data_IF_028362205013
#
_entry.id   IF_028362205013
#
_cell.length_a   1.000
_cell.length_b   1.000
_cell.length_c   1.000
_cell.angle_alpha   90.00
_cell.angle_beta   90.00
_cell.angle_gamma   90.00
#
_symmetry.space_group_name_H-M   'P 1'
#
loop_
_entity.id
_entity.type
_entity.pdbx_description
1 polymer ?
#
# COMPACT_ATOMS: atom_id res chain seq x y z
N UNK A 1 -28.34 19.27 -16.72
CA UNK A 1 -28.22 17.95 -16.35
C UNK A 1 -26.73 17.22 -16.01
N UNK A 2 -25.69 17.24 -14.86
CA UNK A 2 -24.55 16.92 -14.48
C UNK A 2 -24.39 15.68 -14.87
N UNK A 3 -23.63 15.07 -16.20
CA UNK A 3 -23.34 13.90 -16.06
C UNK A 3 -21.88 13.23 -15.27
N UNK A 4 -22.80 12.75 -13.79
CA UNK A 4 -21.52 12.53 -12.81
C UNK A 4 -20.73 11.23 -13.28
N UNK A 5 -19.76 11.05 -13.46
CA UNK A 5 -18.08 10.42 -14.08
C UNK A 5 -18.57 9.50 -12.87
N UNK A 6 -19.03 8.29 -12.69
CA UNK A 6 -18.84 7.19 -11.87
C UNK A 6 -17.59 6.32 -12.22
N UNK A 7 -16.62 6.40 -11.02
CA UNK A 7 -15.39 5.49 -11.38
C UNK A 7 -15.80 4.06 -10.68
N UNK A 8 -15.65 3.41 -11.62
CA UNK A 8 -15.83 1.52 -11.32
C UNK A 8 -14.13 1.22 -10.93
N UNK A 9 -14.21 -0.19 -10.04
CA UNK A 9 -13.15 -0.66 -9.49
C UNK A 9 -12.17 -0.98 -10.59
N UNK A 10 -12.48 -0.80 -11.88
CA UNK A 10 -11.92 -1.44 -13.27
C UNK A 10 -11.66 -0.21 -13.54
N UNK A 11 -12.06 0.96 -13.90
CA UNK A 11 -11.74 2.31 -14.22
C UNK A 11 -10.84 2.95 -13.55
N UNK A 12 -10.84 2.75 -11.63
CA UNK A 12 -10.18 3.29 -11.38
C UNK A 12 -8.66 2.84 -11.30
N UNK A 13 -8.98 1.41 -10.73
CA UNK A 13 -7.16 0.77 -11.16
C UNK A 13 -6.77 0.76 -12.26
N UNK A 14 -7.76 0.69 -13.57
CA UNK A 14 -6.78 1.27 -14.80
C UNK A 14 -5.76 2.77 -15.08
N UNK A 15 -6.56 3.65 -14.64
CA UNK A 15 -6.01 5.12 -14.15
C UNK A 15 -5.33 4.32 -13.05
N UNK A 16 -4.69 4.10 -12.04
CA UNK A 16 -3.76 3.90 -11.45
C UNK A 16 -2.42 3.20 -11.90
N UNK A 17 -2.37 2.43 -12.81
CA UNK A 17 -1.87 1.53 -13.30
C UNK A 17 -1.03 1.90 -14.24
N UNK A 18 -1.86 2.62 -14.88
CA UNK A 18 -1.37 3.79 -15.85
C UNK A 18 -0.33 4.71 -15.83
N UNK A 19 -0.62 5.14 -14.59
CA UNK A 19 0.09 6.14 -13.57
C UNK A 19 0.95 5.79 -12.86
N UNK A 20 0.77 4.71 -12.64
CA UNK A 20 2.18 4.17 -11.38
C UNK A 20 3.84 4.08 -12.17
N UNK A 21 4.57 4.65 -11.55
CA UNK A 21 5.98 4.50 -11.38
C UNK A 21 6.63 3.17 -11.74
N UNK A 22 6.02 2.36 -11.01
CA UNK A 22 6.57 0.97 -11.18
C UNK A 22 5.41 0.06 -11.29
N UNK A 23 5.38 -1.28 -11.17
CA UNK A 23 4.79 -2.57 -11.30
C UNK A 23 4.39 -3.73 -10.57
N UNK A 24 5.94 -3.40 -9.60
CA UNK A 24 6.55 -4.22 -8.33
C UNK A 24 5.74 -3.67 -6.54
N UNK A 25 5.07 -4.02 -6.28
CA UNK A 25 4.87 -3.89 -4.88
C UNK A 25 5.14 -4.99 -3.52
N UNK A 26 5.40 -4.49 -2.56
CA UNK A 26 5.85 -5.27 -1.36
C UNK A 26 4.10 -4.63 -0.41
N UNK A 27 3.55 -5.78 -0.54
CA UNK A 27 2.10 -5.95 0.35
C UNK A 27 2.37 -6.54 1.69
N UNK A 28 2.50 -5.60 2.82
CA UNK A 28 2.47 -6.02 4.37
C UNK A 28 0.82 -6.41 4.71
N UNK A 29 0.87 -7.63 5.58
CA UNK A 29 -0.18 -7.77 6.05
C UNK A 29 -0.11 -8.64 7.53
N UNK A 30 -0.75 -8.76 8.89
CA UNK A 30 -0.97 -9.42 10.06
C UNK A 30 -2.07 -10.43 9.80
N UNK A 31 -1.49 -11.89 10.07
CA UNK A 31 -2.88 -12.71 9.84
C UNK A 31 -2.61 -14.00 10.99
N UNK A 32 -3.23 -13.78 12.13
CA UNK A 32 -2.50 -15.04 12.87
C UNK A 32 -1.55 -14.31 14.01
N UNK A 33 -1.59 -12.87 14.22
CA UNK A 33 -0.84 -11.87 15.15
C UNK A 33 0.33 -12.06 14.26
N UNK A 34 0.88 -12.82 13.66
CA UNK A 34 2.13 -12.72 12.68
C UNK A 34 2.36 -11.80 11.54
N UNK A 35 3.19 -11.31 11.51
CA UNK A 35 3.52 -10.23 10.64
C UNK A 35 4.02 -11.46 8.93
N UNK A 36 3.31 -11.01 7.38
CA UNK A 36 3.76 -11.24 6.20
C UNK A 36 3.96 -9.78 5.30
N UNK A 37 5.09 -10.54 4.65
CA UNK A 37 4.92 -9.44 2.92
C UNK A 37 5.32 -10.36 2.02
N UNK A 38 4.05 -10.05 1.22
CA UNK A 38 4.56 -10.67 -0.61
C UNK A 38 4.77 -9.35 -1.53
N UNK A 39 5.54 -9.98 -2.44
CA UNK A 39 5.75 -9.09 -3.43
C UNK A 39 4.69 -9.79 -5.00
N UNK A 40 4.07 -8.63 -5.05
CA UNK A 40 2.78 -8.63 -5.78
C UNK A 40 3.42 -7.37 -7.38
N UNK A 41 2.65 -8.53 -8.34
CA UNK A 41 2.51 -7.54 -9.55
C UNK A 41 0.99 -7.03 -9.66
N UNK A 42 1.07 -6.16 -10.61
CA UNK A 42 -0.70 -5.73 -10.76
C UNK A 42 -1.79 -6.86 -11.20
N UNK A 43 -1.74 -7.65 -11.34
CA UNK A 43 -2.67 -9.29 -11.18
C UNK A 43 -2.81 -9.53 -9.76
N UNK A 44 -2.09 -9.76 -8.70
CA UNK A 44 -2.09 -9.67 -7.82
C UNK A 44 -2.85 -8.65 -7.05
N UNK A 45 -2.02 -7.69 -7.31
CA UNK A 45 -2.61 -6.08 -6.49
C UNK A 45 -3.87 -6.35 -6.97
N UNK A 46 -4.66 -6.51 -7.92
CA UNK A 46 -5.73 -6.39 -8.45
C UNK A 46 -6.39 -7.23 -7.50
N UNK A 47 -6.42 -8.21 -7.37
CA UNK A 47 -6.80 -9.34 -6.75
C UNK A 47 -7.47 -9.09 -5.15
N UNK A 48 -6.57 -8.28 -4.82
CA UNK A 48 -6.68 -7.47 -3.35
C UNK A 48 -6.72 -6.27 -2.21
N UNK A 49 -7.04 -5.60 -3.76
CA UNK A 49 -7.60 -4.54 -3.90
C UNK A 49 -9.01 -3.93 -3.40
N UNK A 50 -9.69 -3.11 -2.97
CA UNK A 50 -11.30 -2.65 -3.34
C UNK A 50 -11.41 -1.49 -3.69
N UNK A 51 -13.08 -1.17 -3.88
CA UNK A 51 -13.35 0.48 -4.33
C UNK A 51 -13.86 0.58 -2.83
N UNK A 52 -13.85 2.14 -2.22
CA UNK A 52 -14.52 2.29 -1.37
C UNK A 52 -14.74 3.81 -1.13
N UNK A 53 -15.41 4.29 -0.60
CA UNK A 53 -15.83 5.45 -0.72
C UNK A 53 -15.38 6.61 0.58
N UNK A 54 -14.36 7.40 0.07
CA UNK A 54 -13.63 8.19 0.98
C UNK A 54 -14.46 9.16 1.39
N UNK A 55 -14.08 9.67 2.28
CA UNK A 55 -14.42 10.97 3.12
C UNK A 55 -14.73 11.78 2.10
N UNK A 56 -16.19 12.54 2.25
CA UNK A 56 -16.36 14.17 1.85
C UNK A 56 -15.53 14.22 0.22
N UNK A 57 -14.19 14.89 0.72
CA UNK A 57 -14.00 15.18 -1.09
C UNK A 57 -13.43 14.68 -1.96
N UNK A 58 -12.72 13.30 -1.06
CA UNK A 58 -11.69 12.32 -2.25
C UNK A 58 -12.70 11.31 -3.12
N UNK A 59 -13.75 11.46 -3.19
CA UNK A 59 -14.67 10.29 -3.91
C UNK A 59 -14.46 9.20 -3.42
N UNK A 60 -14.36 8.06 -4.37
CA UNK A 60 -14.09 6.64 -4.47
C UNK A 60 -12.38 6.41 -4.49
N UNK A 61 -12.12 5.65 -3.64
CA UNK A 61 -10.63 5.86 -3.04
C UNK A 61 -10.32 3.58 -3.62
N UNK A 62 -9.14 3.62 -4.38
CA UNK A 62 -9.05 2.78 -4.41
C UNK A 62 -7.58 1.92 -3.58
N UNK A 63 -8.35 0.88 -2.53
CA UNK A 63 -7.55 0.75 -1.18
C UNK A 63 -7.32 -1.05 -1.29
N UNK A 64 -5.86 -1.14 -0.85
CA UNK A 64 -5.38 -2.46 -0.66
C UNK A 64 -5.77 -2.96 1.13
N UNK A 65 -6.59 -3.87 0.86
CA UNK A 65 -7.46 -4.20 2.02
C UNK A 65 -7.93 -5.41 2.41
N UNK A 66 -6.77 -6.69 2.40
CA UNK A 66 -7.27 -7.85 2.55
C UNK A 66 -8.09 -8.73 3.33
N UNK A 67 -9.16 -8.89 2.60
CA UNK A 67 -10.17 -9.90 3.55
C UNK A 67 -9.48 -11.42 4.14
N UNK A 68 -9.74 -12.01 4.72
CA UNK A 68 -9.19 -13.05 5.44
C UNK A 68 -9.37 -14.48 4.39
N UNK A 69 -9.79 -14.39 3.93
CA UNK A 69 -9.95 -14.71 2.20
C UNK A 69 -8.55 -14.62 1.00
N UNK A 70 -8.35 -13.54 1.02
CA UNK A 70 -7.28 -12.86 0.20
C UNK A 70 -6.13 -13.06 1.44
N UNK A 71 -5.88 -12.64 2.74
CA UNK A 71 -4.71 -12.98 3.08
C UNK A 71 -4.27 -14.47 2.75
N UNK A 72 -5.09 -15.66 2.86
CA UNK A 72 -4.89 -16.91 2.51
C UNK A 72 -4.54 -17.21 1.21
N UNK A 73 -5.10 -16.63 0.46
CA UNK A 73 -4.85 -16.23 -1.34
C UNK A 73 -3.14 -15.77 -1.11
N UNK A 74 -3.11 -14.73 -0.34
CA UNK A 74 -1.28 -13.90 -0.85
C UNK A 74 -0.43 -15.30 -0.10
N UNK A 75 -0.66 -15.62 1.54
CA UNK A 75 -0.38 -16.60 2.15
C UNK A 75 0.44 -17.71 0.52
N UNK A 76 -0.54 -18.00 -0.13
CA UNK A 76 -0.57 -19.00 -1.55
C UNK A 76 -0.13 -18.81 -2.41
N UNK A 77 0.52 -17.21 -2.33
CA UNK A 77 1.21 -17.09 -3.82
C UNK A 77 2.91 -16.62 -3.23
N UNK A 78 3.08 -16.77 -2.29
CA UNK A 78 4.38 -17.14 -1.41
C UNK A 78 4.91 -16.02 -0.77
N UNK A 79 3.86 -15.52 0.54
CA UNK A 79 3.82 -14.62 1.46
C UNK A 79 4.84 -15.28 2.15
N UNK A 80 5.77 -13.89 2.68
CA UNK A 80 6.66 -14.82 3.43
C UNK A 80 6.63 -14.27 4.97
N UNK A 81 6.70 -14.99 6.13
CA UNK A 81 6.32 -14.18 7.13
C UNK A 81 8.14 -13.71 7.75
N UNK A 82 7.78 -12.15 8.60
CA UNK A 82 8.84 -12.01 8.87
C UNK A 82 9.07 -12.18 10.31
N UNK A 83 10.38 -13.19 10.19
CA UNK A 83 10.77 -13.96 11.61
C UNK A 83 10.96 -13.11 12.98
N UNK A 84 11.47 -11.62 12.59
CA UNK A 84 12.35 -10.83 13.70
C UNK A 84 11.11 -10.41 13.79
N UNK A 85 9.77 -9.87 13.07
CA UNK A 85 9.13 -8.83 13.33
C UNK A 85 7.73 -9.40 14.05
N UNK A 86 7.34 -9.35 14.87
CA UNK A 86 5.98 -10.14 15.52
C UNK A 86 4.84 -8.49 15.41
N UNK A 87 3.65 -9.01 15.21
CA UNK A 87 2.42 -8.09 14.79
C UNK A 87 2.67 -7.19 16.50
N UNK A 88 3.13 -7.79 17.70
CA UNK A 88 3.02 -7.31 18.70
C UNK A 88 4.52 -6.04 18.77
N UNK A 89 5.47 -5.94 18.39
CA UNK A 89 6.40 -5.16 18.27
C UNK A 89 6.10 -4.46 17.42
N UNK A 90 5.63 -4.64 16.06
CA UNK A 90 5.02 -3.36 15.37
C UNK A 90 4.01 -2.48 16.14
N UNK A 91 2.85 -3.06 16.87
CA UNK A 91 2.15 -2.42 17.46
C UNK A 91 2.91 -1.43 18.53
N UNK A 92 4.32 -1.89 19.08
CA UNK A 92 4.96 -0.65 19.99
C UNK A 92 5.24 -0.37 19.09
N UNK A 93 6.42 0.08 17.82
CA UNK A 93 6.40 0.73 17.01
C UNK A 93 5.47 1.63 16.99
N UNK A 94 4.22 1.34 16.48
CA UNK A 94 2.99 2.36 16.04
C UNK A 94 3.33 3.41 17.51
N UNK A 95 2.88 2.55 18.66
CA UNK A 95 2.47 3.34 19.72
C UNK A 95 3.69 4.54 20.11
N UNK A 96 5.18 4.00 20.09
CA UNK A 96 6.02 4.79 19.86
C UNK A 96 5.78 6.10 18.83
N UNK A 97 5.44 5.79 17.34
CA UNK A 97 5.41 6.73 16.70
C UNK A 97 4.23 7.95 16.36
N UNK A 98 3.09 7.52 17.37
CA UNK A 98 1.85 8.07 17.39
C UNK A 98 2.29 9.00 19.29
N UNK A 99 2.88 8.42 20.03
CA UNK A 99 3.82 9.64 21.38
C UNK A 99 4.52 10.57 20.41
N UNK A 100 5.27 10.60 19.35
CA UNK A 100 6.32 11.20 18.69
C UNK A 100 4.92 12.29 17.99
N UNK A 101 3.73 11.99 17.38
CA UNK A 101 3.08 13.19 16.70
C UNK A 101 3.10 12.50 15.44
N UNK A 102 3.69 11.51 14.82
CA UNK A 102 4.09 11.17 13.18
C UNK A 102 3.67 9.34 13.09
N UNK A 103 2.45 9.61 13.53
CA UNK A 103 1.89 8.48 13.71
C UNK A 103 0.95 7.73 12.05
N UNK A 104 1.96 7.14 11.48
CA UNK A 104 0.95 6.65 10.34
C UNK A 104 1.64 5.03 10.19
N UNK A 105 0.26 3.88 10.34
CA UNK A 105 0.86 2.02 9.97
C UNK A 105 1.79 2.31 8.75
N UNK A 106 1.57 2.91 8.29
CA UNK A 106 2.03 2.35 6.88
C UNK A 106 3.66 2.99 6.62
N UNK A 107 4.30 4.50 7.29
CA UNK A 107 5.01 4.61 7.55
C UNK A 107 6.16 3.37 8.54
N UNK A 108 5.65 2.84 9.16
CA UNK A 108 6.09 1.96 10.48
C UNK A 108 6.12 1.18 10.05
N UNK A 109 5.48 0.46 8.66
CA UNK A 109 6.14 -0.75 8.06
C UNK A 109 7.09 -1.24 6.86
N UNK A 110 7.75 0.68 6.76
CA UNK A 110 7.79 0.78 5.54
C UNK A 110 9.40 1.43 6.12
N UNK A 111 9.23 1.67 7.30
CA UNK A 111 10.34 1.83 7.95
C UNK A 111 11.16 0.45 8.59
N UNK A 112 10.47 -0.50 8.66
CA UNK A 112 11.10 -1.53 9.10
C UNK A 112 11.65 -2.40 7.61
N UNK A 113 11.09 -2.20 6.30
CA UNK A 113 11.36 -2.94 5.11
C UNK A 113 12.56 -2.45 4.77
N UNK A 114 12.67 -0.84 5.14
CA UNK A 114 13.94 0.04 4.87
C UNK A 114 14.97 -0.50 5.50
N UNK A 115 14.94 -0.97 7.14
CA UNK A 115 15.59 -1.90 7.55
C UNK A 115 16.56 -3.10 7.24
N UNK A 116 15.49 -3.79 7.06
CA UNK A 116 16.15 -5.07 6.69
C UNK A 116 16.44 -5.40 5.04
N UNK A 117 16.46 -3.89 4.54
CA UNK A 117 16.78 -4.45 3.02
C UNK A 117 18.62 -3.55 3.42
N UNK A 118 18.94 -2.94 4.74
CA UNK A 118 20.08 -2.11 4.45
C UNK A 118 20.21 -0.91 4.06
N UNK A 119 18.98 -0.09 4.41
CA UNK A 119 18.70 1.28 3.65
C UNK A 119 18.15 2.08 4.75
N UNK A 120 18.77 3.44 4.43
CA UNK A 120 18.11 4.39 5.59
C UNK A 120 17.12 4.53 4.41
N UNK A 121 16.01 5.06 5.89
CA UNK A 121 14.34 5.41 5.72
C UNK A 121 14.71 7.00 5.84
N UNK A 122 13.90 8.02 5.06
CA UNK A 122 13.59 9.24 4.36
C UNK A 122 11.93 9.49 4.14
N UNK A 123 11.51 10.28 5.24
CA UNK A 123 10.41 10.72 4.60
C UNK A 123 9.91 11.11 3.62
N UNK A 124 9.63 10.36 2.48
CA UNK A 124 8.89 10.90 1.03
C UNK A 124 7.58 11.60 0.94
N UNK A 125 7.79 12.46 0.63
CA UNK A 125 6.36 12.84 0.26
C UNK A 125 5.78 12.74 -1.21
N UNK A 126 6.67 12.83 -1.77
CA UNK A 126 6.57 12.58 -3.57
C UNK A 126 5.14 11.49 -3.95
N UNK A 127 4.53 12.12 -4.94
CA UNK A 127 3.56 11.51 -5.30
C UNK A 127 3.72 9.94 -6.12
N UNK A 128 2.83 8.88 -6.14
CA UNK A 128 3.33 7.49 -5.90
C UNK A 128 3.52 7.27 -7.63
N UNK A 129 3.17 8.78 -8.30
CA UNK A 129 3.20 8.58 -10.04
C UNK A 129 4.35 8.94 -10.39
N UNK A 130 5.64 9.15 -9.30
CA UNK A 130 7.07 10.19 -9.88
C UNK A 130 8.09 9.52 -9.11
N UNK A 131 7.91 8.68 -7.91
CA UNK A 131 8.84 8.06 -6.96
C UNK A 131 8.44 6.47 -7.02
N UNK A 132 9.06 5.45 -7.05
CA UNK A 132 8.86 4.15 -6.17
C UNK A 132 9.01 4.51 -4.54
N UNK A 133 8.97 3.64 -3.85
CA UNK A 133 9.23 4.12 -2.29
C UNK A 133 10.66 3.21 -2.05
N UNK A 134 11.11 2.37 -2.88
CA UNK A 134 12.03 1.71 -2.32
C UNK A 134 12.94 0.84 -3.53
N UNK A 135 14.33 1.00 -3.82
CA UNK A 135 14.91 0.20 -4.88
C UNK A 135 15.44 -1.21 -4.06
N UNK A 136 15.14 -1.96 -4.74
CA UNK A 136 15.92 -3.13 -4.55
C UNK A 136 16.33 -3.93 -5.24
N UNK A 137 17.74 -4.28 -5.82
CA UNK A 137 18.90 -4.68 -6.81
C UNK A 137 17.98 -3.89 -8.00
N UNK A 138 17.88 -3.07 -7.86
CA UNK A 138 17.68 -1.89 -9.07
C UNK A 138 16.11 -1.80 -9.46
N UNK A 139 15.42 -2.43 -8.45
CA UNK A 139 14.27 -2.48 -9.24
C UNK A 139 13.06 -1.64 -8.25
N UNK A 140 12.48 -0.51 -8.40
CA UNK A 140 11.59 0.40 -7.77
C UNK A 140 10.23 -0.41 -7.58
N UNK A 141 10.04 -0.46 -6.03
CA UNK A 141 8.89 -1.20 -5.74
C UNK A 141 8.14 0.09 -4.38
N UNK A 142 6.62 -0.08 -4.80
CA UNK A 142 5.88 0.67 -3.43
C UNK A 142 5.35 -0.72 -2.72
N UNK A 143 5.54 0.06 -1.34
CA UNK A 143 5.48 -0.69 -0.08
C UNK A 143 4.04 -0.43 0.48
N UNK A 144 3.08 -1.05 0.52
CA UNK A 144 1.47 -0.73 1.16
C UNK A 144 1.28 -1.71 2.47
N UNK A 145 0.71 -1.11 3.07
CA UNK A 145 0.17 -2.16 4.88
C UNK A 145 -1.39 -2.15 4.38
N UNK A 146 -1.71 -2.79 5.27
CA UNK A 146 -3.22 -3.43 4.93
C UNK A 146 -4.18 -1.62 5.82
N UNK A 147 -5.09 -1.64 4.88
CA UNK A 147 -5.92 -0.70 4.69
C UNK A 147 -5.16 0.77 4.23
N UNK A 148 -3.88 0.92 2.97
CA UNK A 148 -3.64 1.70 2.42
C UNK A 148 -4.32 2.24 1.34
N UNK A 149 -4.35 3.40 0.80
CA UNK A 149 -4.99 4.18 0.13
C UNK A 149 -4.17 3.98 -1.12
N UNK A 150 -4.40 3.40 -2.04
CA UNK A 150 -3.42 3.26 -3.17
C UNK A 150 -3.60 5.00 -4.11
N UNK A 151 -4.91 4.67 -4.40
CA UNK A 151 -4.78 6.40 -5.11
C UNK A 151 -6.73 6.63 -5.10
N UNK A 152 -6.95 7.72 -4.95
CA UNK A 152 -8.33 8.38 -5.47
C UNK A 152 -8.70 9.42 -6.29
N UNK A 153 -9.96 9.67 -6.42
CA UNK A 153 -10.57 10.22 -7.78
C UNK A 153 -9.85 11.76 -7.33
N UNK A 154 -10.10 12.31 -6.39
CA UNK A 154 -9.42 13.63 -6.64
C UNK A 154 -7.25 13.78 -7.01
N UNK A 155 -7.02 12.44 -6.25
CA UNK A 155 -5.61 12.74 -6.52
C UNK A 155 -5.53 12.44 -8.09
N UNK A 156 -6.09 11.42 -8.88
CA UNK A 156 -6.05 11.31 -10.61
C UNK A 156 -6.59 12.43 -11.34
N UNK A 157 -7.42 13.18 -10.84
CA UNK A 157 -8.07 14.39 -10.82
C UNK A 157 -6.86 15.77 -11.48
N UNK A 158 -5.85 15.33 -10.35
CA UNK A 158 -4.98 16.44 -10.43
C UNK A 158 -3.56 15.65 -11.43
N UNK A 159 -3.46 14.72 -12.18
CA UNK A 159 -2.57 14.09 -12.86
C UNK A 159 -2.62 14.87 -13.84
N UNK A 160 -0.72 15.22 -14.49
CA UNK A 160 -1.03 15.52 -15.72
C UNK A 160 -0.92 15.05 -16.92
N UNK A 161 -1.97 15.97 -17.64
CA UNK A 161 -2.49 14.91 -18.92
C UNK A 161 -1.52 14.97 -20.42
#
# INVERSE_FOLDING_TARGET
MTIETTYTYDTLFAAYRKNSVTSHFLLGFAYYGEMYVVEADYDLLYAVCKLDKASRNNGFSLRYAPTYDKKLMLLNHGARKLADYTKEQFKADCNKAKAEHNYNKGEVFERYIFHICNQQWHKDNRPFFTHPDIYIDGIGYQIKWERATLCNESTLAKLPR
#
